data_IF_848497119868
#
_entry.id   IF_848497119868
#
_cell.length_a   1.000
_cell.length_b   1.000
_cell.length_c   1.000
_cell.angle_alpha   90.00
_cell.angle_beta   90.00
_cell.angle_gamma   90.00
#
_symmetry.space_group_name_H-M   'P 1'
#
loop_
_entity.id
_entity.type
_entity.pdbx_description
1 polymer ?
#
# COMPACT_ATOMS: atom_id res chain seq x y z
N UNK A 1 -17.38 -24.33 4.93
CA UNK A 1 -18.38 -24.06 5.23
C UNK A 1 -18.82 -23.11 6.37
N UNK A 2 -20.31 -22.36 5.94
CA UNK A 2 -21.10 -22.59 5.17
C UNK A 2 -21.42 -21.56 4.30
N UNK A 3 -22.25 -21.63 2.87
CA UNK A 3 -22.70 -21.86 1.79
C UNK A 3 -23.91 -20.98 2.40
N UNK A 4 -24.20 -20.26 0.98
CA UNK A 4 -25.19 -19.13 0.96
C UNK A 4 -25.39 -18.98 -0.58
N UNK A 5 -26.35 -19.69 -1.23
CA UNK A 5 -26.50 -19.60 -2.91
C UNK A 5 -26.85 -18.31 -3.34
N UNK A 6 -26.99 -17.94 -4.47
CA UNK A 6 -27.55 -17.15 -5.28
C UNK A 6 -26.60 -17.78 -6.77
N UNK A 7 -27.53 -17.77 -7.80
CA UNK A 7 -27.57 -18.07 -9.02
C UNK A 7 -27.29 -16.57 -9.86
N UNK A 8 -26.60 -16.87 -11.06
CA UNK A 8 -26.44 -15.50 -12.06
C UNK A 8 -27.82 -15.59 -13.21
N UNK A 9 -28.23 -14.43 -13.37
CA UNK A 9 -29.13 -13.85 -13.95
C UNK A 9 -28.76 -13.41 -15.34
N UNK A 10 -29.03 -14.00 -16.69
CA UNK A 10 -29.23 -13.08 -18.12
C UNK A 10 -28.26 -11.99 -18.81
N UNK A 11 -27.61 -12.02 -19.67
CA UNK A 11 -27.43 -11.33 -20.88
C UNK A 11 -28.54 -10.55 -21.29
N UNK A 12 -27.83 -9.24 -21.94
CA UNK A 12 -29.00 -8.56 -22.54
C UNK A 12 -29.41 -8.67 -24.02
N UNK A 13 -30.68 -8.20 -24.59
CA UNK A 13 -31.34 -7.76 -25.67
C UNK A 13 -30.96 -8.33 -27.03
N UNK A 14 -31.76 -8.74 -27.61
CA UNK A 14 -33.01 -8.60 -28.81
C UNK A 14 -32.61 -7.52 -30.04
N UNK A 15 -32.57 -7.67 -31.45
CA UNK A 15 -34.15 -8.43 -31.83
C UNK A 15 -33.93 -8.80 -32.61
N UNK A 16 -34.85 -9.48 -33.79
CA UNK A 16 -35.93 -9.43 -33.91
C UNK A 16 -36.61 -10.75 -34.74
N UNK A 17 -38.36 -10.49 -35.27
CA UNK A 17 -39.12 -11.65 -36.19
C UNK A 17 -38.77 -12.52 -35.94
N UNK A 18 -39.81 -13.81 -35.91
CA UNK A 18 -40.97 -13.61 -36.38
C UNK A 18 -42.28 -14.59 -35.69
N UNK A 19 -43.59 -14.47 -35.88
CA UNK A 19 -44.88 -15.57 -36.20
C UNK A 19 -44.56 -17.05 -35.65
N UNK A 20 -46.15 -17.49 -34.90
CA UNK A 20 -46.76 -17.87 -35.22
C UNK A 20 -46.62 -19.70 -34.40
N UNK A 21 -46.92 -19.60 -33.42
CA UNK A 21 -47.54 -21.27 -32.69
C UNK A 21 -48.93 -21.52 -32.72
N UNK A 22 -50.36 -21.97 -33.57
CA UNK A 22 -50.82 -23.30 -32.65
C UNK A 22 -51.79 -22.85 -31.79
N UNK A 23 -53.35 -23.46 -32.20
CA UNK A 23 -53.59 -24.54 -31.24
C UNK A 23 -55.33 -24.26 -31.15
N UNK A 24 -55.78 -24.96 -31.81
CA UNK A 24 -56.81 -26.24 -31.40
C UNK A 24 -58.38 -25.50 -30.77
N UNK A 25 -59.22 -25.35 -30.96
CA UNK A 25 -60.39 -26.44 -30.43
C UNK A 25 -61.84 -26.46 -31.13
N UNK A 26 -61.64 -27.85 -32.16
CA UNK A 26 -63.64 -28.61 -31.82
C UNK A 26 -64.46 -27.44 -32.28
N UNK A 27 -65.19 -28.59 -33.65
CA UNK A 27 -66.11 -29.17 -33.37
C UNK A 27 -66.35 -30.02 -34.85
N UNK A 28 -67.44 -31.36 -34.88
CA UNK A 28 -68.00 -32.34 -35.57
C UNK A 28 -68.92 -31.92 -36.54
N UNK A 29 -68.63 -32.53 -37.76
CA UNK A 29 -69.43 -33.07 -38.93
C UNK A 29 -70.75 -32.25 -39.44
N UNK A 30 -70.18 -32.38 -40.69
CA UNK A 30 -71.50 -32.62 -42.06
C UNK A 30 -72.32 -31.35 -42.43
N UNK A 31 -72.83 -31.65 -43.32
CA UNK A 31 -72.54 -31.79 -44.39
C UNK A 31 -72.37 -31.19 -46.43
N UNK A 32 -71.99 -31.17 -47.51
CA UNK A 32 -72.94 -31.50 -48.94
C UNK A 32 -71.59 -30.17 -49.54
N UNK A 33 -70.95 -30.97 -50.57
CA UNK A 33 -70.64 -31.03 -51.67
C UNK A 33 -70.52 -29.67 -52.56
N UNK A 34 -69.56 -28.25 -52.77
CA UNK A 34 -69.90 -27.50 -54.15
C UNK A 34 -67.93 -27.58 -54.43
N UNK A 35 -68.31 -27.64 -55.81
CA UNK A 35 -66.93 -27.71 -56.54
C UNK A 35 -66.19 -26.24 -56.14
N UNK A 36 -65.10 -26.63 -55.97
CA UNK A 36 -64.00 -25.25 -55.97
C UNK A 36 -62.82 -26.03 -57.18
N UNK A 37 -62.50 -24.81 -57.92
CA UNK A 37 -61.38 -25.11 -59.31
C UNK A 37 -59.88 -25.63 -58.90
N UNK A 38 -59.84 -26.93 -59.88
CA UNK A 38 -57.98 -27.18 -59.03
C UNK A 38 -57.57 -25.96 -59.07
N UNK A 39 -56.51 -25.71 -58.40
CA UNK A 39 -55.36 -24.99 -58.69
C UNK A 39 -54.34 -25.18 -59.01
N UNK A 40 -53.46 -24.78 -59.78
CA UNK A 40 -52.34 -25.40 -60.92
C UNK A 40 -51.42 -25.45 -59.82
N UNK A 41 -51.18 -27.07 -59.80
CA UNK A 41 -49.97 -27.83 -59.18
C UNK A 41 -48.93 -28.27 -60.27
N UNK A 42 -48.19 -27.66 -59.75
CA UNK A 42 -46.43 -27.53 -60.47
C UNK A 42 -47.01 -29.38 -60.62
N UNK A 43 -46.36 -29.74 -61.80
CA UNK A 43 -45.97 -31.13 -61.99
C UNK A 43 -44.44 -31.67 -61.06
N UNK A 44 -44.61 -32.45 -60.86
CA UNK A 44 -43.48 -33.05 -59.45
C UNK A 44 -42.12 -32.41 -60.22
N UNK A 45 -42.17 -33.32 -61.63
CA UNK A 45 -40.66 -32.92 -62.25
C UNK A 45 -40.47 -31.39 -61.84
N UNK A 46 -41.07 -30.51 -62.02
CA UNK A 46 -40.52 -29.18 -61.89
C UNK A 46 -40.43 -28.85 -61.12
N UNK A 47 -40.93 -29.30 -59.65
CA UNK A 47 -40.43 -29.08 -57.62
C UNK A 47 -39.11 -29.73 -58.32
N UNK A 48 -38.93 -31.19 -59.02
CA UNK A 48 -37.62 -31.29 -58.02
C UNK A 48 -36.31 -31.06 -59.31
N UNK A 49 -37.12 -30.50 -60.05
CA UNK A 49 -36.01 -29.80 -60.79
C UNK A 49 -35.67 -28.23 -60.18
N UNK A 50 -36.61 -27.54 -59.69
CA UNK A 50 -36.30 -26.48 -59.06
C UNK A 50 -35.51 -26.52 -57.96
N UNK A 51 -35.60 -27.64 -56.90
CA UNK A 51 -35.05 -28.19 -55.67
C UNK A 51 -33.33 -28.76 -55.94
N UNK A 52 -32.91 -29.42 -57.49
CA UNK A 52 -31.82 -29.34 -57.53
C UNK A 52 -31.37 -28.06 -58.05
N UNK A 53 -32.11 -27.08 -58.91
CA UNK A 53 -31.40 -25.70 -59.06
C UNK A 53 -31.21 -25.22 -57.56
N UNK A 54 -32.05 -25.36 -56.56
CA UNK A 54 -31.58 -24.44 -55.30
C UNK A 54 -30.23 -25.23 -54.81
N UNK A 55 -29.97 -26.01 -54.34
CA UNK A 55 -29.23 -27.26 -53.75
C UNK A 55 -27.87 -26.93 -55.18
N UNK A 56 -28.07 -26.55 -56.30
CA UNK A 56 -26.84 -26.33 -56.70
C UNK A 56 -26.15 -24.75 -56.35
N UNK A 57 -27.05 -23.73 -56.57
CA UNK A 57 -26.95 -22.73 -55.84
C UNK A 57 -26.16 -22.65 -54.24
N UNK A 58 -26.73 -23.38 -53.66
CA UNK A 58 -26.28 -23.67 -51.71
C UNK A 58 -24.72 -24.47 -52.19
N UNK A 59 -24.31 -24.87 -52.58
CA UNK A 59 -23.11 -25.77 -52.81
C UNK A 59 -22.36 -24.76 -53.20
N UNK A 60 -22.73 -23.87 -54.41
CA UNK A 60 -21.57 -22.87 -54.82
C UNK A 60 -21.17 -21.76 -53.46
N UNK A 61 -21.92 -21.62 -52.76
CA UNK A 61 -22.19 -20.48 -51.91
C UNK A 61 -21.31 -21.28 -50.59
N UNK A 62 -21.90 -22.30 -50.35
CA UNK A 62 -20.89 -23.35 -48.90
C UNK A 62 -19.30 -23.41 -50.02
N UNK A 63 -18.90 -23.66 -51.15
CA UNK A 63 -17.68 -23.79 -51.99
C UNK A 63 -17.15 -22.41 -51.32
N UNK A 64 -17.84 -21.20 -51.66
CA UNK A 64 -17.28 -20.06 -51.77
C UNK A 64 -16.86 -19.54 -50.17
N UNK A 65 -17.76 -19.71 -49.11
CA UNK A 65 -17.88 -20.00 -47.91
C UNK A 65 -16.41 -20.90 -47.51
N UNK A 66 -16.22 -21.62 -47.73
CA UNK A 66 -15.15 -22.10 -47.64
C UNK A 66 -13.98 -21.95 -47.92
N UNK A 67 -13.81 -21.46 -49.13
CA UNK A 67 -13.00 -21.04 -49.60
C UNK A 67 -12.43 -19.76 -49.20
N UNK A 68 -13.46 -18.59 -49.34
CA UNK A 68 -12.73 -17.63 -48.29
C UNK A 68 -12.81 -17.72 -46.50
N UNK A 69 -12.87 -18.94 -46.00
CA UNK A 69 -12.59 -19.25 -44.45
C UNK A 69 -11.21 -20.00 -44.96
N UNK A 70 -10.68 -20.87 -45.71
CA UNK A 70 -9.56 -21.23 -45.60
C UNK A 70 -8.54 -20.02 -46.19
N UNK A 71 -8.79 -18.91 -47.23
CA UNK A 71 -8.47 -17.85 -46.81
C UNK A 71 -7.64 -16.61 -46.12
N UNK A 72 -8.78 -17.12 -45.16
CA UNK A 72 -8.80 -16.28 -43.89
C UNK A 72 -8.01 -17.14 -42.77
N UNK A 73 -7.99 -18.40 -42.87
CA UNK A 73 -7.15 -18.89 -42.46
C UNK A 73 -5.48 -19.42 -43.28
N UNK A 74 -5.28 -18.69 -43.98
CA UNK A 74 -3.94 -19.09 -44.49
C UNK A 74 -3.46 -17.62 -44.57
N UNK A 75 -3.76 -16.57 -44.47
CA UNK A 75 -3.72 -14.86 -43.91
C UNK A 75 -3.28 -15.19 -42.80
N UNK A 76 -2.04 -15.10 -42.31
CA UNK A 76 -1.76 -15.08 -41.12
C UNK A 76 -2.60 -13.80 -40.23
N UNK A 77 -3.62 -13.97 -38.99
CA UNK A 77 -3.64 -12.78 -38.49
C UNK A 77 -2.55 -12.27 -38.11
N UNK A 78 -2.17 -10.93 -38.23
CA UNK A 78 -1.24 -10.10 -37.60
C UNK A 78 -1.26 -10.48 -35.93
N UNK A 79 -0.59 -11.48 -35.68
CA UNK A 79 -0.80 -11.60 -34.09
C UNK A 79 0.78 -10.93 -33.53
N UNK A 80 1.52 -10.39 -34.42
CA UNK A 80 2.88 -9.88 -34.09
C UNK A 80 2.52 -8.80 -33.40
N UNK A 81 1.54 -8.10 -33.42
CA UNK A 81 1.71 -6.88 -31.78
C UNK A 81 0.68 -7.28 -30.48
N UNK A 82 0.18 -8.66 -30.89
CA UNK A 82 0.01 -9.58 -29.09
C UNK A 82 0.84 -10.24 -28.87
N UNK A 83 2.12 -10.62 -29.74
CA UNK A 83 2.85 -11.63 -29.21
C UNK A 83 3.47 -10.62 -28.79
N UNK A 84 4.26 -9.35 -29.40
CA UNK A 84 4.90 -8.41 -28.86
C UNK A 84 4.66 -7.42 -27.76
N UNK A 85 3.71 -7.52 -27.25
CA UNK A 85 2.50 -6.88 -26.28
C UNK A 85 3.11 -7.77 -25.19
N UNK A 86 3.22 -9.22 -25.28
CA UNK A 86 3.45 -10.16 -24.33
C UNK A 86 4.83 -10.12 -23.89
N UNK A 87 5.47 -10.77 -25.01
CA UNK A 87 7.22 -10.28 -24.88
C UNK A 87 7.68 -8.88 -24.49
N UNK A 88 7.23 -8.23 -24.77
CA UNK A 88 7.90 -6.80 -23.66
C UNK A 88 7.21 -6.46 -22.64
N UNK A 89 5.99 -7.09 -21.84
CA UNK A 89 5.54 -6.91 -21.12
C UNK A 89 6.16 -8.36 -19.80
N UNK A 90 6.44 -9.43 -20.67
CA UNK A 90 7.43 -10.05 -19.85
C UNK A 90 9.02 -10.20 -19.60
N UNK A 91 9.50 -9.19 -20.63
CA UNK A 91 10.66 -8.67 -20.68
C UNK A 91 10.41 -7.58 -18.96
N UNK A 92 9.58 -7.12 -19.04
CA UNK A 92 9.51 -5.65 -18.09
C UNK A 92 9.06 -6.38 -16.82
N UNK A 93 8.27 -7.45 -16.23
CA UNK A 93 8.14 -8.33 -15.17
C UNK A 93 9.43 -8.85 -14.59
N UNK A 94 10.40 -9.10 -15.60
CA UNK A 94 11.31 -10.05 -15.27
C UNK A 94 12.40 -8.58 -15.00
N UNK A 95 12.61 -7.73 -15.79
CA UNK A 95 13.65 -6.97 -15.00
C UNK A 95 12.62 -6.32 -13.80
N UNK A 96 11.93 -5.93 -13.64
CA UNK A 96 10.97 -5.79 -12.34
C UNK A 96 11.30 -6.70 -11.02
N UNK A 97 11.26 -7.75 -11.22
CA UNK A 97 11.57 -9.13 -10.62
C UNK A 97 13.02 -9.11 -10.08
N UNK A 98 13.96 -8.21 -11.08
CA UNK A 98 15.42 -8.63 -10.73
C UNK A 98 15.75 -7.34 -9.81
N UNK A 99 15.15 -6.41 -10.01
CA UNK A 99 15.11 -5.33 -9.05
C UNK A 99 14.86 -5.44 -7.76
N UNK A 100 13.56 -5.90 -7.53
CA UNK A 100 13.10 -6.65 -6.39
C UNK A 100 13.78 -7.47 -5.68
N UNK A 101 14.54 -8.45 -6.23
CA UNK A 101 15.85 -9.43 -5.84
C UNK A 101 16.92 -8.50 -5.51
N UNK A 102 17.38 -7.75 -5.74
CA UNK A 102 18.49 -6.53 -5.46
C UNK A 102 18.24 -6.17 -4.27
N UNK A 103 16.79 -5.50 -4.55
CA UNK A 103 16.51 -4.76 -2.89
C UNK A 103 16.08 -5.75 -1.90
N UNK A 104 16.08 -6.94 -1.97
CA UNK A 104 15.49 -8.15 -0.57
C UNK A 104 17.01 -8.22 -0.38
N UNK A 105 17.81 -8.55 -1.16
CA UNK A 105 19.33 -8.50 -0.78
C UNK A 105 19.84 -7.57 -0.22
N UNK A 106 19.77 -6.65 -0.42
CA UNK A 106 20.08 -5.21 0.10
C UNK A 106 19.21 -5.21 1.37
N UNK A 107 17.91 -5.00 1.31
CA UNK A 107 17.51 -5.60 2.88
C UNK A 107 17.50 -6.58 4.07
N UNK A 108 18.56 -7.56 3.24
CA UNK A 108 19.04 -8.93 3.82
C UNK A 108 20.12 -8.45 5.18
N UNK A 109 20.75 -7.81 4.08
CA UNK A 109 22.36 -7.55 4.28
C UNK A 109 22.25 -6.41 5.49
N UNK A 110 21.23 -5.61 5.00
CA UNK A 110 20.90 -3.91 6.10
C UNK A 110 19.91 -4.60 7.37
N UNK A 111 19.31 -5.69 7.65
CA UNK A 111 18.91 -6.48 8.36
C UNK A 111 19.94 -6.94 9.43
N UNK A 112 20.78 -7.82 8.58
CA UNK A 112 21.64 -8.43 9.34
C UNK A 112 22.68 -7.43 10.12
N UNK A 113 22.63 -6.92 9.51
CA UNK A 113 24.10 -5.35 9.94
C UNK A 113 23.34 -4.48 11.01
N UNK A 114 21.69 -3.97 11.14
CA UNK A 114 21.36 -3.86 11.79
C UNK A 114 21.24 -4.65 13.18
N UNK A 115 21.23 -6.23 13.00
CA UNK A 115 21.28 -6.67 14.27
C UNK A 115 22.42 -7.25 14.91
N UNK A 116 23.55 -6.71 14.46
CA UNK A 116 24.94 -6.65 15.11
C UNK A 116 25.59 -5.67 16.07
N UNK A 117 24.48 -4.26 15.60
CA UNK A 117 24.91 -2.95 15.74
C UNK A 117 23.68 -2.12 16.22
N UNK A 118 23.63 -1.65 17.21
CA UNK A 118 22.25 -0.90 18.08
C UNK A 118 22.65 0.97 17.10
N UNK A 119 23.76 1.41 16.49
CA UNK A 119 24.04 2.27 15.97
C UNK A 119 23.64 2.15 14.12
N UNK A 120 23.34 1.28 14.03
CA UNK A 120 23.39 0.93 12.65
C UNK A 120 21.71 0.69 12.29
N UNK A 121 20.92 1.19 12.74
CA UNK A 121 19.09 1.50 13.21
C UNK A 121 18.88 2.97 11.73
N UNK A 122 19.12 3.70 11.88
CA UNK A 122 19.04 4.53 10.97
C UNK A 122 20.65 5.82 11.17
N UNK A 123 20.10 6.33 9.76
CA UNK A 123 21.13 7.04 9.31
C UNK A 123 21.51 8.51 10.43
N UNK A 124 20.27 8.74 11.37
CA UNK A 124 20.57 10.19 11.98
C UNK A 124 20.98 9.82 13.52
N UNK A 125 21.01 8.55 13.67
CA UNK A 125 21.20 8.37 15.32
C UNK A 125 23.14 8.15 14.82
N UNK A 126 23.51 8.92 16.27
CA UNK A 126 24.97 8.90 16.65
C UNK A 126 24.93 8.59 18.06
N UNK A 127 26.39 7.99 18.73
CA UNK A 127 26.48 8.07 19.90
C UNK A 127 27.15 9.23 20.23
N UNK A 128 26.17 9.63 21.66
CA UNK A 128 26.45 10.80 22.64
C UNK A 128 26.73 10.43 23.58
N UNK A 129 28.05 10.62 24.06
CA UNK A 129 28.51 11.09 25.23
C UNK A 129 28.38 12.30 25.75
N UNK A 130 27.68 11.93 27.01
CA UNK A 130 28.01 13.44 27.84
C UNK A 130 28.61 13.12 29.09
N UNK A 131 29.15 14.87 29.42
CA UNK A 131 29.89 14.65 30.83
C UNK A 131 28.82 14.78 32.11
N UNK A 132 29.25 14.29 33.08
CA UNK A 132 28.72 14.40 34.18
C UNK A 132 28.13 15.66 35.03
N UNK A 133 29.21 16.85 34.81
CA UNK A 133 28.82 18.31 34.88
C UNK A 133 27.90 18.94 34.39
N UNK A 134 27.10 19.47 34.69
CA UNK A 134 25.48 20.23 34.15
C UNK A 134 26.26 21.30 32.66
N UNK A 135 27.24 22.08 33.27
CA UNK A 135 27.39 23.47 32.27
C UNK A 135 28.57 22.75 30.71
N UNK A 136 29.65 22.11 31.39
CA UNK A 136 29.62 21.15 29.99
C UNK A 136 28.94 20.45 28.87
N UNK A 137 28.21 20.06 29.85
CA UNK A 137 26.85 18.98 29.31
C UNK A 137 25.99 19.84 28.30
N UNK A 138 25.42 20.89 28.92
CA UNK A 138 24.61 21.51 28.20
C UNK A 138 25.26 22.75 26.97
N UNK A 139 26.74 23.06 27.31
CA UNK A 139 27.41 23.26 26.10
C UNK A 139 27.79 22.24 24.93
N UNK A 140 28.19 21.03 24.88
CA UNK A 140 27.74 20.10 23.99
C UNK A 140 26.53 20.07 23.44
N UNK A 141 25.37 19.99 24.10
CA UNK A 141 23.85 19.88 23.49
C UNK A 141 23.61 20.75 22.52
N UNK A 142 24.11 22.10 23.01
CA UNK A 142 23.68 23.26 22.41
C UNK A 142 24.31 23.10 21.06
N UNK A 143 25.93 22.79 21.27
CA UNK A 143 26.48 22.38 19.97
C UNK A 143 25.89 21.79 19.16
N UNK A 144 25.35 20.44 19.30
CA UNK A 144 25.30 19.33 18.62
C UNK A 144 23.68 19.87 17.52
N UNK A 145 22.74 20.61 18.73
CA UNK A 145 21.41 20.84 18.31
C UNK A 145 21.13 21.10 16.64
N UNK A 146 21.90 21.70 16.30
CA UNK A 146 21.92 22.68 14.97
C UNK A 146 21.76 20.97 13.65
N UNK A 147 22.70 20.71 13.84
CA UNK A 147 23.44 19.49 13.29
C UNK A 147 22.18 18.21 13.53
N UNK A 148 21.85 18.37 14.57
CA UNK A 148 20.82 17.25 14.43
C UNK A 148 19.90 16.94 14.49
N UNK A 149 18.95 18.22 14.08
CA UNK A 149 17.71 18.93 13.34
C UNK A 149 17.98 18.96 12.09
N UNK A 150 19.20 18.94 11.48
CA UNK A 150 19.19 19.04 10.10
C UNK A 150 19.50 17.99 9.48
N UNK A 151 20.41 17.15 10.31
CA UNK A 151 19.71 15.51 9.97
C UNK A 151 18.67 14.59 9.78
N UNK A 152 17.54 15.03 11.00
CA UNK A 152 16.59 14.65 10.97
C UNK A 152 15.78 15.30 9.98
N UNK A 153 15.73 16.40 9.83
CA UNK A 153 14.96 16.93 8.43
C UNK A 153 15.36 16.31 7.35
N UNK A 154 16.60 16.27 7.29
CA UNK A 154 16.87 15.66 5.44
C UNK A 154 16.21 13.96 5.50
N UNK A 155 16.58 12.92 6.66
CA UNK A 155 16.33 11.97 6.68
C UNK A 155 14.48 12.05 6.31
N UNK A 156 13.50 12.71 7.19
CA UNK A 156 12.08 12.81 7.12
C UNK A 156 11.90 13.15 5.86
N UNK A 157 12.41 14.21 5.33
CA UNK A 157 12.13 14.71 3.57
C UNK A 157 12.24 13.21 3.31
N UNK A 158 13.49 12.99 2.80
CA UNK A 158 13.77 11.64 1.84
C UNK A 158 12.71 10.17 2.42
N UNK A 159 12.57 9.86 3.87
CA UNK A 159 11.58 8.84 4.03
C UNK A 159 10.03 9.15 3.62
N UNK A 160 9.43 10.68 3.93
CA UNK A 160 8.02 11.16 3.48
C UNK A 160 7.86 11.31 1.67
N UNK A 161 8.70 11.35 1.06
CA UNK A 161 9.43 11.58 -0.41
C UNK A 161 8.38 10.85 -1.15
N UNK A 162 7.94 10.01 -0.87
CA UNK A 162 7.03 8.51 -2.05
C UNK A 162 5.83 8.58 -1.22
N UNK A 163 5.16 8.65 0.60
CA UNK A 163 4.42 8.86 1.24
C UNK A 163 2.99 9.77 1.28
N UNK A 164 1.73 9.17 0.95
CA UNK A 164 1.01 10.27 0.98
C UNK A 164 0.47 10.59 2.35
N UNK A 165 0.47 11.74 2.90
CA UNK A 165 0.63 12.42 4.05
C UNK A 165 -0.86 12.16 4.91
N UNK A 166 -1.51 12.15 4.41
CA UNK A 166 -2.87 11.60 5.02
C UNK A 166 -2.84 9.89 5.44
N UNK A 167 -2.14 9.52 5.10
CA UNK A 167 -1.93 7.59 5.58
C UNK A 167 -1.64 7.53 6.49
N UNK A 168 -1.81 6.60 7.44
CA UNK A 168 -1.27 6.01 8.59
C UNK A 168 -0.19 5.24 8.07
N UNK A 169 1.31 5.14 8.88
CA UNK A 169 2.28 4.28 8.14
C UNK A 169 2.52 3.72 9.75
N UNK A 170 3.26 2.83 9.85
CA UNK A 170 3.79 2.29 11.18
C UNK A 170 4.77 1.11 10.51
N UNK A 171 5.85 1.19 10.81
CA UNK A 171 7.10 0.42 10.26
C UNK A 171 8.02 0.16 11.79
N UNK A 172 8.46 -1.06 12.13
CA UNK A 172 9.08 -1.28 13.33
C UNK A 172 9.80 -2.71 13.35
N UNK A 173 11.16 -2.32 13.34
CA UNK A 173 12.05 -3.44 13.48
C UNK A 173 12.91 -3.70 15.35
N UNK A 174 12.63 -5.23 15.05
CA UNK A 174 13.32 -5.50 17.07
C UNK A 174 14.64 -6.34 17.07
N UNK A 175 15.40 -6.19 17.44
CA UNK A 175 16.68 -6.92 17.23
C UNK A 175 17.14 -7.66 19.07
N UNK A 176 17.73 -8.13 19.02
CA UNK A 176 18.64 -9.02 19.99
C UNK A 176 19.19 -9.42 19.83
N UNK A 177 20.50 -9.33 20.64
CA UNK A 177 22.21 -9.32 20.07
C UNK A 177 21.89 -10.92 21.57
N UNK A 178 23.56 -11.90 20.92
CA UNK A 178 23.90 -13.06 21.77
C UNK A 178 23.68 -12.65 23.22
N UNK A 179 24.05 -11.79 23.45
CA UNK A 179 24.00 -10.99 24.85
C UNK A 179 22.93 -11.13 25.63
N UNK A 180 21.92 -11.35 25.21
CA UNK A 180 19.93 -11.17 25.47
C UNK A 180 19.86 -9.27 25.42
N UNK A 181 20.56 -8.69 25.21
CA UNK A 181 20.67 -6.92 24.68
C UNK A 181 19.28 -6.65 23.63
N UNK A 182 18.63 -5.92 23.85
CA UNK A 182 17.24 -5.84 23.14
C UNK A 182 17.37 -3.81 22.89
N UNK A 183 17.29 -4.15 21.27
CA UNK A 183 16.68 -2.34 20.53
C UNK A 183 15.15 -2.51 19.73
N UNK A 184 15.27 -1.67 19.56
CA UNK A 184 14.10 -1.64 18.08
C UNK A 184 14.30 -0.25 17.39
N UNK A 185 14.16 0.18 16.07
CA UNK A 185 13.74 1.30 15.36
C UNK A 185 12.49 1.01 14.74
N UNK A 186 11.49 2.26 15.23
CA UNK A 186 10.83 2.43 15.17
C UNK A 186 10.31 3.91 14.21
N UNK A 187 9.45 3.79 13.76
CA UNK A 187 9.07 4.66 12.50
C UNK A 187 7.82 4.94 12.08
N UNK A 188 6.57 6.18 12.54
CA UNK A 188 5.48 6.07 12.57
C UNK A 188 4.86 7.27 11.58
N UNK A 189 3.91 7.54 11.12
CA UNK A 189 3.01 8.80 10.15
C UNK A 189 2.02 8.37 11.15
N UNK A 190 1.18 9.43 11.75
CA UNK A 190 -0.56 9.70 12.45
C UNK A 190 -0.68 10.71 12.11
N UNK A 191 -1.56 10.64 10.92
CA UNK A 191 -2.83 11.80 11.08
C UNK A 191 -3.60 11.97 12.04
N UNK A 192 -4.01 13.83 12.49
CA UNK A 192 -4.61 14.22 13.60
C UNK A 192 -5.81 14.87 12.78
N UNK A 193 -6.65 13.98 12.40
CA UNK A 193 -7.89 14.91 12.77
C UNK A 193 -8.46 15.80 12.74
N UNK A 194 -8.39 15.79 14.20
CA UNK A 194 -9.17 17.04 15.00
C UNK A 194 -7.93 18.34 15.70
N UNK A 195 -6.79 18.51 14.98
CA UNK A 195 -5.97 19.40 15.23
C UNK A 195 -6.24 20.59 14.83
N UNK A 196 -6.14 21.82 15.88
CA UNK A 196 -6.04 23.08 15.00
C UNK A 196 -5.31 23.85 14.22
N UNK A 197 -4.02 23.75 14.63
CA UNK A 197 -2.83 23.59 14.22
C UNK A 197 -1.59 23.33 14.68
N UNK A 198 -0.37 23.23 13.52
CA UNK A 198 0.86 22.17 13.67
C UNK A 198 1.00 22.43 15.06
N UNK A 199 1.44 23.73 15.09
CA UNK A 199 2.06 24.42 16.75
C UNK A 199 0.93 23.43 17.72
N UNK A 200 -0.16 23.77 17.76
CA UNK A 200 -0.94 22.56 19.07
C UNK A 200 -0.44 21.43 19.09
N UNK A 201 -0.49 20.53 18.26
CA UNK A 201 0.27 19.04 17.87
C UNK A 201 1.84 19.72 18.75
N UNK A 202 2.51 20.23 18.04
CA UNK A 202 4.10 20.14 18.64
C UNK A 202 3.73 20.57 20.12
N UNK A 203 3.16 21.63 20.54
CA UNK A 203 3.33 22.06 21.71
C UNK A 203 3.15 20.93 22.74
N UNK A 204 2.22 20.18 22.57
CA UNK A 204 1.41 18.74 23.23
C UNK A 204 2.23 17.53 22.98
N UNK A 205 2.98 17.47 21.94
CA UNK A 205 4.10 16.24 21.58
C UNK A 205 5.03 16.62 22.39
N UNK A 206 5.51 17.96 22.68
CA UNK A 206 6.90 18.69 23.65
C UNK A 206 6.22 18.34 25.00
N UNK A 207 4.93 18.74 25.49
CA UNK A 207 4.67 18.75 26.51
C UNK A 207 4.72 17.13 27.44
N UNK A 208 4.23 15.81 26.46
CA UNK A 208 4.18 14.83 26.76
C UNK A 208 5.71 14.04 26.85
N UNK A 209 6.39 14.57 25.74
CA UNK A 209 7.59 14.01 26.06
C UNK A 209 8.52 14.66 27.46
N UNK A 210 8.11 15.88 27.72
CA UNK A 210 8.62 16.30 28.69
C UNK A 210 8.52 16.06 30.20
N UNK A 211 7.02 15.62 29.73
CA UNK A 211 7.07 14.27 31.57
C UNK A 211 6.51 13.37 31.02
N UNK A 212 7.45 12.82 30.56
CA UNK A 212 7.16 10.93 29.76
C UNK A 212 7.46 10.27 31.23
N UNK A 213 7.67 10.85 32.79
CA UNK A 213 8.11 9.85 33.63
C UNK A 213 6.29 9.94 34.23
N UNK A 214 5.35 10.60 34.69
CA UNK A 214 3.79 10.61 34.73
C UNK A 214 3.39 9.26 33.44
N UNK A 215 3.65 9.51 31.95
CA UNK A 215 3.13 8.61 31.15
C UNK A 215 3.63 7.46 31.47
N UNK A 216 4.99 7.10 31.42
CA UNK A 216 5.55 5.81 31.66
C UNK A 216 5.05 5.06 33.23
N UNK A 217 5.55 5.91 34.40
CA UNK A 217 4.75 5.67 35.70
C UNK A 217 3.30 4.68 35.74
N UNK A 218 2.19 5.58 34.80
CA UNK A 218 0.87 5.41 34.45
C UNK A 218 0.65 3.65 33.49
N UNK A 219 1.56 3.62 32.67
CA UNK A 219 1.33 2.72 31.75
C UNK A 219 1.81 1.54 32.48
N UNK A 220 3.11 1.77 32.72
CA UNK A 220 3.85 0.54 33.77
C UNK A 220 3.84 -0.05 34.96
N UNK A 221 2.67 0.73 35.63
CA UNK A 221 2.88 0.45 37.16
C UNK A 221 3.65 0.52 37.85
N UNK A 222 4.81 1.13 37.61
CA UNK A 222 6.29 1.50 38.34
C UNK A 222 6.29 3.21 38.76
N UNK A 223 6.44 3.57 39.77
CA UNK A 223 6.86 4.66 39.90
C UNK A 223 8.41 4.65 39.25
N UNK A 224 8.01 5.85 38.46
CA UNK A 224 9.46 6.61 37.60
C UNK A 224 9.61 7.94 37.93
N UNK A 225 10.41 8.11 38.39
CA UNK A 225 11.46 9.28 38.91
C UNK A 225 12.21 9.53 37.96
N UNK A 226 12.00 11.40 37.72
CA UNK A 226 12.93 12.06 36.71
C UNK A 226 14.09 12.77 37.60
N UNK A 227 15.32 12.77 37.59
CA UNK A 227 16.16 13.41 38.39
C UNK A 227 17.07 14.18 38.06
N UNK A 228 16.76 14.62 36.96
CA UNK A 228 17.37 15.91 36.16
C UNK A 228 16.89 16.52 36.80
N UNK A 229 17.36 18.36 37.33
CA UNK A 229 16.67 19.35 37.66
C UNK A 229 15.80 20.05 35.71
N UNK A 230 14.87 20.48 35.80
CA UNK A 230 13.94 21.11 35.00
C UNK A 230 14.88 22.22 34.41
N UNK A 231 15.56 21.60 33.19
CA UNK A 231 16.54 22.61 32.71
C UNK A 231 15.77 22.90 31.22
N UNK A 232 15.14 23.51 31.27
CA UNK A 232 14.20 24.35 30.10
C UNK A 232 15.16 25.14 29.22
N UNK A 233 16.33 24.42 28.60
CA UNK A 233 16.81 25.19 27.53
C UNK A 233 15.76 25.30 26.19
N UNK A 234 15.88 26.74 25.59
CA UNK A 234 14.94 26.69 24.71
C UNK A 234 14.78 26.04 23.34
N UNK A 235 14.31 24.75 23.33
CA UNK A 235 14.28 23.75 21.75
C UNK A 235 15.39 22.25 22.64
N UNK A 236 15.92 21.99 23.67
CA UNK A 236 16.06 21.07 24.38
C UNK A 236 15.89 20.67 25.59
N UNK A 237 15.71 19.24 25.54
CA UNK A 237 14.88 18.71 26.67
C UNK A 237 15.59 17.24 27.52
N UNK A 238 16.30 17.47 28.16
CA UNK A 238 16.93 16.15 28.79
C UNK A 238 15.72 15.87 29.69
N UNK A 239 15.95 14.60 29.57
CA UNK A 239 15.08 13.44 30.45
C UNK A 239 15.91 12.49 31.35
N UNK A 240 16.30 12.70 32.59
CA UNK A 240 16.94 11.10 33.28
C UNK A 240 16.29 10.68 34.19
N UNK A 241 15.97 9.76 33.72
CA UNK A 241 13.86 8.66 34.32
C UNK A 241 15.25 7.31 35.08
N UNK A 242 14.17 7.34 36.41
CA UNK A 242 15.14 6.24 36.77
C UNK A 242 13.45 5.73 37.40
N UNK A 243 13.23 4.46 37.29
CA UNK A 243 12.25 3.37 37.72
C UNK A 243 12.50 2.64 38.55
N UNK A 244 11.59 1.93 39.33
CA UNK A 244 12.15 0.47 40.43
C UNK A 244 10.86 -0.18 39.77
N UNK A 245 11.00 -1.37 39.38
CA UNK A 245 10.24 -2.35 39.37
C UNK A 245 9.65 -3.24 40.38
N UNK A 246 8.14 -3.22 40.20
CA UNK A 246 7.93 -4.02 41.58
C UNK A 246 8.40 -5.51 42.03
N UNK A 247 9.44 -6.15 41.26
CA UNK A 247 10.29 -6.91 41.74
C UNK A 247 11.87 -6.44 42.19
N UNK A 248 11.91 -5.45 42.28
CA UNK A 248 12.91 -4.59 42.50
C UNK A 248 14.09 -4.48 41.16
N UNK A 249 13.66 -4.89 39.81
CA UNK A 249 14.46 -4.24 38.64
C UNK A 249 14.90 -2.97 38.73
N UNK A 250 16.04 -2.44 38.67
CA UNK A 250 16.17 -0.93 38.86
C UNK A 250 16.40 -0.94 36.95
N UNK A 251 15.56 0.56 36.42
CA UNK A 251 16.00 0.63 35.03
C UNK A 251 16.23 2.52 35.16
N UNK A 252 17.26 2.57 33.97
CA UNK A 252 18.10 3.80 34.12
C UNK A 252 17.24 4.18 32.80
N UNK A 253 16.67 5.35 32.30
CA UNK A 253 16.30 5.56 30.85
C UNK A 253 16.92 7.60 31.04
N UNK A 254 18.09 7.92 29.77
CA UNK A 254 18.48 9.17 29.34
C UNK A 254 18.34 9.30 28.24
N UNK A 255 17.17 10.59 27.88
CA UNK A 255 16.95 10.97 26.64
C UNK A 255 17.03 12.30 26.96
N UNK A 256 17.40 12.63 25.38
CA UNK A 256 17.63 14.17 24.75
C UNK A 256 16.52 14.42 23.65
N UNK A 257 16.15 15.64 23.82
CA UNK A 257 15.11 15.81 22.63
C UNK A 257 15.75 17.00 22.19
N UNK A 258 15.74 17.03 20.85
CA UNK A 258 15.98 18.12 20.39
C UNK A 258 14.87 18.39 19.07
N UNK A 259 14.23 19.55 19.71
CA UNK A 259 13.28 20.16 18.83
C UNK A 259 13.07 21.57 18.50
N UNK A 260 12.64 22.34 17.24
CA UNK A 260 12.20 23.16 16.66
C UNK A 260 11.22 23.70 16.20
N UNK A 261 9.93 24.83 16.11
CA UNK A 261 9.25 25.05 15.46
C UNK A 261 9.52 26.35 14.31
N UNK A 262 9.45 25.71 13.13
CA UNK A 262 9.52 26.78 12.14
C UNK A 262 8.32 27.75 11.37
N UNK A 263 7.92 28.77 11.85
CA UNK A 263 7.11 29.75 11.11
C UNK A 263 7.03 30.23 9.69
N UNK A 264 7.73 29.99 9.10
CA UNK A 264 8.33 30.26 7.82
C UNK A 264 7.24 29.97 6.81
N UNK A 265 6.40 31.26 6.49
CA UNK A 265 5.64 31.31 4.79
C UNK A 265 6.57 31.75 3.49
N UNK A 266 8.04 30.68 3.66
CA UNK A 266 8.75 30.54 2.41
C UNK A 266 8.63 29.79 1.39
N UNK A 267 8.65 30.14 -0.18
CA UNK A 267 8.06 29.74 -0.85
C UNK A 267 8.87 27.65 -1.59
N UNK A 268 9.78 27.91 -0.61
CA UNK A 268 10.59 26.69 -0.40
C UNK A 268 9.86 25.38 0.70
N UNK A 269 8.94 26.18 1.00
CA UNK A 269 8.80 25.45 2.58
C UNK A 269 7.04 25.13 2.49
N UNK A 270 6.30 25.82 1.13
CA UNK A 270 4.57 26.12 0.94
C UNK A 270 4.07 24.94 1.87
N UNK A 271 4.01 23.81 2.15
CA UNK A 271 3.54 22.66 2.71
C UNK A 271 4.16 21.79 4.30
N UNK A 272 4.69 22.86 4.93
CA UNK A 272 5.23 21.65 6.07
C UNK A 272 5.77 22.83 7.17
N UNK A 273 5.29 23.34 8.05
CA UNK A 273 5.36 23.67 8.95
C UNK A 273 5.93 22.30 10.09
N UNK A 274 7.09 22.26 9.70
CA UNK A 274 7.73 20.84 10.03
C UNK A 274 7.69 20.74 11.25
N UNK A 275 7.79 19.65 12.30
CA UNK A 275 8.16 19.34 13.58
C UNK A 275 9.15 18.45 13.46
N UNK A 276 10.33 18.62 13.89
CA UNK A 276 11.43 17.46 14.34
C UNK A 276 12.03 17.69 15.70
N UNK A 277 11.57 15.91 16.48
CA UNK A 277 11.78 15.91 17.36
C UNK A 277 12.81 14.09 17.74
N UNK A 278 14.39 14.91 17.65
CA UNK A 278 14.88 14.06 17.77
C UNK A 278 15.17 13.37 19.37
N UNK A 279 14.54 11.86 19.46
CA UNK A 279 14.82 11.41 20.67
C UNK A 279 16.09 10.61 21.01
N UNK A 280 17.00 11.11 21.63
CA UNK A 280 18.33 9.68 21.44
C UNK A 280 18.48 8.93 23.13
N UNK A 281 19.19 8.11 23.41
CA UNK A 281 19.47 7.40 24.45
C UNK A 281 21.07 7.96 24.30
N UNK A 282 21.28 8.19 26.01
CA UNK A 282 22.95 8.70 25.88
C UNK A 282 23.68 7.48 27.04
N UNK A 283 24.60 7.22 26.90
CA UNK A 283 25.28 6.52 27.93
C UNK A 283 26.18 8.08 28.82
N UNK A 284 25.76 7.56 30.05
CA UNK A 284 26.41 8.67 30.72
C UNK A 284 28.04 7.78 30.85
N UNK A 285 28.88 8.94 31.03
CA UNK A 285 30.16 8.17 31.51
C UNK A 285 29.83 7.64 33.22
N UNK A 286 30.05 6.54 33.08
CA UNK A 286 30.15 6.02 34.23
C UNK A 286 31.41 5.70 34.96
N UNK A 287 31.90 6.97 35.51
CA UNK A 287 32.92 6.66 36.73
C UNK A 287 32.45 6.06 38.26
N UNK A 288 32.82 4.20 38.28
CA UNK A 288 32.97 3.79 39.56
C UNK A 288 33.40 5.02 40.85
#
# INVERSE_FOLDING_TARGET
MPIGKKRPTSRADTPTHDNDSDRSTARRESPTKLKRKRGYRKALHAIRKEEITQLQTEIIQLQNQIKNLQHQALVPKDQGDDQNGELTSNVLQNLVKKQQTTFVNIQAAMSSYSACSIQCGSPIQRTIVLPHEELPRREILRSMKTRKLEDARKFIRQRLTHLTPTNSLSEERRFENDAGDYWAVRFTTTPFESARSVKQVFDLVIYFLSNSEISISEKVGHLTVREDGDNRELGIVQNRLVSMTGKGLHMETNSIIFHEYCLSHSVECCCMQSLVVQVELVKMDSVL
#
